data_IF_740244849960
#
_entry.id   IF_740244849960
#
_cell.length_a   1.000
_cell.length_b   1.000
_cell.length_c   1.000
_cell.angle_alpha   90.00
_cell.angle_beta   90.00
_cell.angle_gamma   90.00
#
_symmetry.space_group_name_H-M   'P 1'
#
loop_
_entity.id
_entity.type
_entity.pdbx_description
1 polymer ?
#
# COMPACT_ATOMS: atom_id res chain seq x y z
N UNK A 1 4.81 -25.05 5.74
CA UNK A 1 4.06 -23.49 5.43
C UNK A 1 4.19 -23.16 4.23
N UNK A 2 3.71 -22.46 3.75
CA UNK A 2 4.12 -21.85 2.22
C UNK A 2 4.23 -20.15 2.22
N UNK A 3 4.99 -19.82 1.64
CA UNK A 3 6.27 -18.57 1.20
C UNK A 3 4.98 -17.33 1.84
N UNK A 4 3.99 -18.10 0.77
CA UNK A 4 2.56 -16.85 0.79
C UNK A 4 2.08 -16.39 2.18
N UNK A 5 1.59 -17.82 3.20
CA UNK A 5 1.60 -18.14 3.81
C UNK A 5 2.10 -17.08 5.69
N UNK A 6 3.27 -17.91 5.32
CA UNK A 6 4.31 -17.12 6.49
C UNK A 6 4.45 -15.73 5.96
N UNK A 7 4.45 -15.00 5.32
CA UNK A 7 4.63 -13.78 4.73
C UNK A 7 3.53 -13.12 5.70
N UNK A 8 2.53 -13.44 5.36
CA UNK A 8 0.89 -12.90 5.95
C UNK A 8 1.44 -12.83 7.47
N UNK A 9 1.27 -14.10 8.12
CA UNK A 9 1.49 -14.12 9.12
C UNK A 9 2.77 -13.37 10.14
N UNK A 10 3.75 -12.87 9.25
CA UNK A 10 4.68 -12.28 9.71
C UNK A 10 4.23 -10.40 9.56
N UNK A 11 3.18 -10.03 8.44
CA UNK A 11 3.18 -9.07 8.18
C UNK A 11 2.17 -8.47 8.74
N UNK A 12 1.06 -9.57 10.01
CA UNK A 12 0.30 -9.28 10.53
C UNK A 12 0.29 -8.43 11.60
N UNK A 13 1.11 -8.80 12.93
CA UNK A 13 1.63 -8.27 13.76
C UNK A 13 2.46 -7.25 13.58
N UNK A 14 3.46 -7.20 12.85
CA UNK A 14 3.70 -5.70 12.23
C UNK A 14 3.05 -4.62 11.86
N UNK A 15 1.60 -5.16 10.92
CA UNK A 15 0.99 -3.88 10.48
C UNK A 15 0.51 -3.37 12.05
N UNK A 16 -0.34 -4.52 12.88
CA UNK A 16 -0.59 -4.23 13.81
C UNK A 16 0.80 -3.49 14.81
N UNK A 17 1.30 -3.54 15.19
CA UNK A 17 2.06 -2.92 15.45
C UNK A 17 2.51 -1.14 14.79
N UNK A 18 2.13 -1.30 14.01
CA UNK A 18 2.77 -0.01 13.11
C UNK A 18 1.66 0.87 13.77
N UNK A 19 -0.12 -0.02 13.39
CA UNK A 19 -1.12 1.01 13.84
C UNK A 19 -1.02 1.77 15.16
N UNK A 20 -1.10 0.43 16.06
CA UNK A 20 -0.78 1.26 17.58
C UNK A 20 0.26 2.07 17.48
N UNK A 21 1.58 2.15 17.19
CA UNK A 21 2.46 3.52 17.12
C UNK A 21 2.40 4.29 16.36
N UNK A 22 1.57 3.99 15.48
CA UNK A 22 1.64 5.39 14.31
C UNK A 22 2.68 5.44 12.96
N UNK A 23 3.26 4.13 13.06
CA UNK A 23 4.32 4.19 12.09
C UNK A 23 3.59 3.91 10.71
N UNK A 24 3.32 5.51 10.27
CA UNK A 24 2.54 5.61 8.64
C UNK A 24 3.62 4.41 7.78
N UNK A 25 5.13 4.96 7.67
CA UNK A 25 5.72 4.55 7.14
C UNK A 25 5.88 3.37 6.41
N UNK A 26 5.67 2.30 7.85
CA UNK A 26 4.83 1.04 7.06
C UNK A 26 3.93 0.64 6.22
N UNK A 27 2.61 1.31 6.50
CA UNK A 27 1.69 1.16 5.85
C UNK A 27 1.89 1.57 4.12
N UNK A 28 3.19 2.66 4.36
CA UNK A 28 3.73 3.26 2.68
C UNK A 28 3.85 2.37 2.14
N UNK A 29 4.74 1.58 2.79
CA UNK A 29 5.77 0.60 2.32
C UNK A 29 4.78 -0.78 1.46
N UNK A 30 4.05 -0.82 2.38
CA UNK A 30 2.98 -2.16 2.30
C UNK A 30 1.91 -1.55 0.64
N UNK A 31 1.74 -0.29 0.59
CA UNK A 31 0.79 0.33 -0.24
C UNK A 31 2.08 0.28 -1.79
N UNK A 32 3.43 0.53 -1.58
CA UNK A 32 3.88 0.38 -2.63
C UNK A 32 3.96 -1.30 -2.80
N UNK A 33 4.12 -1.96 -1.52
CA UNK A 33 4.47 -3.59 -2.84
C UNK A 33 3.15 -4.05 -3.08
N UNK A 34 1.83 -3.65 -2.77
CA UNK A 34 0.99 -4.27 -3.17
C UNK A 34 0.55 -3.76 -4.57
N UNK A 35 1.18 -2.39 -5.01
CA UNK A 35 0.85 -2.78 -6.58
C UNK A 35 2.09 -2.86 -7.33
N UNK A 36 2.68 -4.02 -7.00
CA UNK A 36 3.86 -4.97 -7.37
C UNK A 36 3.00 -5.98 -8.31
N UNK A 37 2.31 -7.20 -7.50
CA UNK A 37 1.16 -7.80 -7.57
C UNK A 37 0.02 -7.80 -8.43
N UNK A 38 -0.36 -6.36 -8.23
CA UNK A 38 -1.53 -6.07 -8.98
C UNK A 38 -0.79 -5.38 -10.55
N UNK A 39 0.27 -4.95 -10.57
CA UNK A 39 0.31 -4.84 -12.12
C UNK A 39 0.43 -6.12 -13.09
N UNK A 40 1.41 -7.32 -11.77
CA UNK A 40 2.03 -8.40 -12.50
C UNK A 40 0.11 -9.03 -12.82
N UNK A 41 -0.49 -9.26 -12.08
CA UNK A 41 -1.69 -10.10 -12.14
C UNK A 41 -2.96 -9.03 -13.06
N UNK A 42 -2.69 -7.87 -13.08
CA UNK A 42 -3.54 -7.19 -13.97
C UNK A 42 -5.30 -7.06 -13.04
N UNK A 43 -4.84 -7.04 -12.02
CA UNK A 43 -6.38 -6.83 -10.98
C UNK A 43 -5.79 -5.79 -10.05
N UNK A 44 -6.58 -5.27 -9.63
CA UNK A 44 -6.59 -4.29 -8.29
C UNK A 44 -7.70 -4.46 -7.22
N UNK A 45 -8.06 -4.37 -6.19
CA UNK A 45 -8.63 -4.43 -5.15
C UNK A 45 -8.94 -3.08 -4.31
N UNK A 46 -10.05 -2.52 -4.65
CA UNK A 46 -10.54 -1.45 -3.61
C UNK A 46 -11.75 -1.80 -2.75
N UNK A 47 -12.50 -2.09 -2.93
CA UNK A 47 -14.09 -2.83 -2.10
C UNK A 47 -14.28 -4.11 -2.36
N UNK A 48 -13.67 -4.28 -3.96
CA UNK A 48 -14.17 -5.63 -4.44
C UNK A 48 -13.11 -5.55 -5.83
N UNK A 49 -12.56 -6.81 -6.00
CA UNK A 49 -11.72 -6.90 -7.34
C UNK A 49 -12.28 -6.15 -8.76
N UNK A 50 -10.81 -5.35 -9.11
CA UNK A 50 -11.08 -4.19 -10.43
C UNK A 50 -9.84 -5.04 -11.24
N UNK A 51 -10.72 -5.76 -12.43
CA UNK A 51 -10.06 -6.15 -13.63
C UNK A 51 -9.45 -5.06 -14.56
N UNK A 52 -8.22 -4.75 -14.90
CA UNK A 52 -7.65 -4.03 -16.21
C UNK A 52 -8.34 -3.71 -17.07
N UNK A 53 -9.06 -5.02 -17.30
CA UNK A 53 -9.40 -5.35 -18.71
C UNK A 53 -11.09 -4.59 -19.01
N UNK A 54 -11.44 -4.86 -17.79
CA UNK A 54 -13.49 -4.61 -17.70
C UNK A 54 -13.38 -3.33 -17.56
N UNK A 55 -12.46 -2.62 -16.72
CA UNK A 55 -12.38 -1.20 -16.37
C UNK A 55 -11.19 -0.41 -15.96
N UNK A 56 -10.52 -0.30 -16.96
CA UNK A 56 -8.91 0.39 -17.06
C UNK A 56 -8.90 1.67 -16.17
N UNK A 57 -9.32 2.57 -16.27
CA UNK A 57 -9.31 3.90 -15.87
C UNK A 57 -9.62 3.61 -13.81
N UNK A 58 -10.42 2.98 -13.95
CA UNK A 58 -10.55 2.76 -12.20
C UNK A 58 -9.56 1.78 -11.78
N UNK A 59 -8.70 1.07 -12.52
CA UNK A 59 -7.85 0.18 -11.98
C UNK A 59 -6.59 0.96 -12.02
N UNK A 60 -6.18 1.74 -13.42
CA UNK A 60 -5.03 2.91 -12.83
C UNK A 60 -5.08 4.14 -11.86
N UNK A 61 -6.34 4.29 -11.65
CA UNK A 61 -6.58 5.62 -10.68
C UNK A 61 -6.35 4.33 -9.02
N UNK A 62 -6.66 3.07 -8.80
CA UNK A 62 -6.07 2.61 -7.52
C UNK A 62 -4.74 2.53 -7.76
N UNK A 63 -4.26 2.33 -8.75
CA UNK A 63 -2.48 2.19 -8.66
C UNK A 63 -2.06 3.12 -8.34
N UNK A 64 -2.23 4.54 -8.86
CA UNK A 64 -2.05 5.43 -8.60
C UNK A 64 -2.12 5.96 -7.25
N UNK A 65 -3.19 5.88 -6.36
CA UNK A 65 -4.25 5.86 -5.42
C UNK A 65 -2.56 5.38 -4.41
N UNK A 66 -2.53 4.38 -4.51
CA UNK A 66 -1.62 3.42 -3.86
C UNK A 66 -0.25 4.19 -3.81
N UNK A 67 0.09 4.75 -5.23
CA UNK A 67 1.38 5.28 -4.97
C UNK A 67 1.85 6.05 -4.66
N UNK A 68 0.87 7.24 -4.73
CA UNK A 68 0.35 8.43 -3.82
C UNK A 68 0.67 8.23 -2.40
N UNK A 69 -0.12 7.44 -1.95
CA UNK A 69 -0.51 7.08 -0.58
C UNK A 69 0.76 6.75 0.04
N UNK A 70 1.35 5.36 -0.26
CA UNK A 70 2.76 5.02 -0.26
C UNK A 70 3.99 5.78 0.03
N UNK A 71 4.47 6.74 -1.22
CA UNK A 71 5.43 8.02 -1.06
C UNK A 71 4.70 9.07 0.07
N UNK A 72 3.59 9.67 -0.10
CA UNK A 72 3.14 10.40 1.04
C UNK A 72 3.65 10.06 2.64
N UNK A 73 3.32 9.01 2.85
CA UNK A 73 3.52 8.35 4.04
C UNK A 73 4.60 8.10 4.31
N UNK A 74 5.99 7.34 3.29
CA UNK A 74 6.98 7.63 3.71
C UNK A 74 7.84 8.86 3.68
N UNK A 75 7.46 9.29 2.35
CA UNK A 75 7.75 11.01 2.42
C UNK A 75 7.95 12.01 3.96
N UNK A 76 6.28 11.68 4.74
CA UNK A 76 5.87 12.42 5.87
C UNK A 76 6.98 11.97 7.30
N UNK A 77 7.48 10.44 6.83
CA UNK A 77 8.71 10.02 8.22
C UNK A 77 9.66 10.51 7.77
N UNK A 78 10.15 10.80 6.98
CA UNK A 78 11.29 10.55 6.38
C UNK A 78 11.90 12.67 6.22
N UNK A 79 10.81 13.06 6.02
CA UNK A 79 10.79 14.84 5.98
C UNK A 79 9.68 15.47 6.59
N UNK A 80 10.22 15.30 8.52
CA UNK A 80 8.87 15.89 9.51
C UNK A 80 9.11 17.05 9.54
N UNK A 81 9.73 17.84 8.86
CA UNK A 81 9.58 19.06 8.81
C UNK A 81 8.72 19.40 7.80
N UNK A 82 8.63 18.76 6.50
CA UNK A 82 7.75 19.28 5.84
C UNK A 82 6.40 18.67 6.04
N UNK A 83 6.07 17.39 7.05
CA UNK A 83 4.75 17.07 6.86
C UNK A 83 3.79 17.26 6.97
N UNK A 84 3.78 18.91 7.44
CA UNK A 84 2.41 20.21 7.23
C UNK A 84 1.71 20.32 6.30
N UNK A 85 2.76 20.21 4.92
CA UNK A 85 2.38 20.42 3.43
C UNK A 85 1.21 19.57 3.37
N UNK A 86 1.70 17.90 4.06
CA UNK A 86 0.71 16.97 3.80
C UNK A 86 -0.45 16.51 4.50
N UNK A 87 -0.83 17.48 4.98
CA UNK A 87 -1.58 17.22 6.38
C UNK A 87 -3.23 18.45 6.05
#
# INVERSE_FOLDING_TARGET
MSRARTANYIALPILLTAAVFGFYWVWGLLFIWWIIPTILNGQAFLVFEINRDDDPLLYWAIVCLWALSGLMMIAASLFPQYAYLLA
#
